data_IF_334758966998
#
_entry.id   IF_334758966998
#
_cell.length_a   1.000
_cell.length_b   1.000
_cell.length_c   1.000
_cell.angle_alpha   90.00
_cell.angle_beta   90.00
_cell.angle_gamma   90.00
#
_symmetry.space_group_name_H-M   'P 1'
#
loop_
_entity.id
_entity.type
_entity.pdbx_description
1 polymer ?
#
# COMPACT_ATOMS: atom_id res chain seq x y z
N UNK A 1 12.72 8.96 1.77
CA UNK A 1 13.06 7.72 2.63
C UNK A 1 13.92 6.40 2.41
N UNK A 2 14.60 5.92 2.99
CA UNK A 2 15.77 5.06 2.53
C UNK A 2 15.45 3.94 2.68
N UNK A 3 14.59 3.52 3.90
CA UNK A 3 13.92 2.44 3.90
C UNK A 3 12.88 2.45 5.12
N UNK A 4 12.00 1.53 5.45
CA UNK A 4 11.01 1.53 6.53
C UNK A 4 11.33 -0.27 6.79
N UNK A 5 11.37 -0.89 7.89
CA UNK A 5 10.59 -2.08 8.57
C UNK A 5 9.15 -2.33 8.34
N UNK A 6 8.54 -3.79 8.30
CA UNK A 6 7.16 -3.75 8.82
C UNK A 6 7.81 -5.51 9.22
N UNK A 7 7.59 -5.72 10.72
CA UNK A 7 7.21 -6.84 11.52
C UNK A 7 6.75 -7.41 11.00
N UNK A 8 6.05 -8.71 11.56
CA UNK A 8 4.96 -9.73 11.23
C UNK A 8 4.89 -10.99 11.73
N UNK A 9 3.89 -11.77 12.19
CA UNK A 9 3.85 -12.96 12.72
C UNK A 9 3.73 -13.83 11.39
N UNK A 10 3.76 -12.97 10.15
CA UNK A 10 3.30 -14.20 9.07
C UNK A 10 4.26 -13.57 8.17
N UNK A 11 5.32 -13.90 7.97
CA UNK A 11 6.44 -12.76 6.36
C UNK A 11 5.72 -13.74 5.07
N UNK A 12 5.27 -14.44 5.14
CA UNK A 12 4.71 -15.39 3.50
C UNK A 12 3.01 -14.76 3.28
N UNK A 13 2.03 -14.70 4.42
CA UNK A 13 1.39 -13.76 3.93
C UNK A 13 1.23 -12.86 3.45
N UNK A 14 2.33 -12.13 4.54
CA UNK A 14 2.49 -10.54 4.38
C UNK A 14 3.07 -10.35 3.19
N UNK A 15 4.31 -10.88 2.87
CA UNK A 15 5.08 -10.24 1.47
C UNK A 15 4.28 -10.96 0.08
N UNK A 16 3.50 -11.61 0.00
CA UNK A 16 2.80 -12.25 -1.05
C UNK A 16 1.40 -11.02 -0.99
N UNK A 17 0.96 -10.86 -0.19
CA UNK A 17 0.07 -8.98 -0.27
C UNK A 17 0.70 -8.24 -0.77
N UNK A 18 1.87 -7.77 -0.08
CA UNK A 18 2.75 -6.61 -0.83
C UNK A 18 3.06 -6.39 -2.31
N UNK A 19 3.69 -7.87 -1.81
CA UNK A 19 3.81 -8.06 -3.85
C UNK A 19 2.87 -7.86 -4.65
N UNK A 20 1.61 -8.65 -4.40
CA UNK A 20 0.73 -8.59 -5.17
C UNK A 20 0.10 -7.02 -4.88
N UNK A 21 0.06 -6.20 -4.01
CA UNK A 21 -0.67 -5.18 -4.13
C UNK A 21 0.34 -4.04 -4.97
N UNK A 22 1.82 -4.10 -4.97
CA UNK A 22 2.83 -2.90 -4.86
C UNK A 22 3.23 -3.48 -6.80
N UNK A 23 3.35 -4.64 -6.89
CA UNK A 23 3.54 -5.16 -8.57
C UNK A 23 3.17 -4.09 -9.71
N UNK A 24 1.72 -3.25 -9.68
CA UNK A 24 1.43 -2.17 -10.14
C UNK A 24 1.95 -0.87 -10.42
N UNK A 25 2.93 -0.58 -9.68
CA UNK A 25 3.26 0.38 -9.05
C UNK A 25 5.05 0.28 -9.25
N UNK A 26 5.11 -0.86 -9.52
CA UNK A 26 6.85 -1.16 -10.03
C UNK A 26 7.64 -1.93 -9.19
N UNK A 27 6.83 -2.03 -7.60
CA UNK A 27 7.85 -2.73 -7.02
C UNK A 27 8.35 -4.23 -7.01
N UNK A 28 8.89 -4.46 -6.21
CA UNK A 28 9.61 -6.03 -6.31
C UNK A 28 10.62 -6.12 -5.23
N UNK A 29 10.10 -7.63 -4.31
CA UNK A 29 11.06 -7.79 -3.50
C UNK A 29 12.49 -7.61 -3.65
N UNK A 30 13.21 -7.67 -2.93
CA UNK A 30 14.57 -7.09 -3.16
C UNK A 30 15.45 -7.90 -2.29
N UNK A 31 15.12 -7.76 -1.09
CA UNK A 31 15.12 -8.98 0.29
C UNK A 31 14.07 -9.05 1.34
N UNK A 32 14.58 -10.01 1.81
CA UNK A 32 13.90 -10.30 3.32
C UNK A 32 14.16 -10.39 4.74
N UNK A 33 14.23 -10.10 5.60
CA UNK A 33 14.32 -10.29 6.85
C UNK A 33 13.57 -10.68 8.11
N UNK A 34 14.54 -11.72 8.48
CA UNK A 34 13.39 -12.24 10.37
C UNK A 34 14.09 -11.24 11.43
N UNK A 35 13.33 -10.26 11.65
CA UNK A 35 14.01 -9.57 12.99
C UNK A 35 12.92 -8.53 13.89
N UNK A 36 12.37 -8.94 14.82
CA UNK A 36 11.99 -7.44 16.09
C UNK A 36 10.28 -8.76 16.25
N UNK A 37 9.54 -8.01 16.67
CA UNK A 37 7.68 -8.20 16.58
C UNK A 37 7.17 -6.94 16.23
N UNK A 38 5.99 -7.28 15.68
CA UNK A 38 5.04 -6.98 15.16
C UNK A 38 4.69 -5.43 15.19
N UNK A 39 4.71 -3.91 15.19
CA UNK A 39 4.43 -2.96 15.70
C UNK A 39 3.05 -2.62 16.43
N UNK A 40 3.02 -2.39 17.42
CA UNK A 40 1.91 -1.75 18.05
C UNK A 40 0.88 -0.32 17.71
N UNK A 41 -0.02 -0.49 17.32
CA UNK A 41 -0.68 0.75 16.86
C UNK A 41 -1.07 1.15 15.08
N UNK A 42 -1.76 2.10 15.16
CA UNK A 42 -2.11 2.65 13.78
C UNK A 42 -0.79 2.91 12.99
N UNK A 43 -0.70 2.44 11.81
CA UNK A 43 0.62 2.58 10.85
C UNK A 43 -0.41 3.06 9.58
N UNK A 44 0.18 3.98 8.90
CA UNK A 44 -0.32 4.79 7.56
C UNK A 44 1.25 4.77 6.85
N UNK A 45 0.91 4.21 5.30
CA UNK A 45 2.53 4.09 4.20
C UNK A 45 1.79 4.61 3.16
N UNK A 46 2.28 5.77 2.52
CA UNK A 46 1.75 5.98 1.00
C UNK A 46 2.72 6.00 0.29
N UNK A 47 2.40 4.97 -0.58
CA UNK A 47 3.66 4.72 -1.77
C UNK A 47 3.05 5.62 -3.37
N UNK A 48 3.88 6.33 -3.92
CA UNK A 48 3.55 7.27 -4.92
C UNK A 48 3.52 6.28 -6.13
N UNK A 49 2.52 6.73 -6.82
CA UNK A 49 1.98 6.00 -8.10
C UNK A 49 2.36 6.88 -9.21
N UNK A 50 3.10 6.42 -10.50
CA UNK A 50 3.60 8.03 -11.49
C UNK A 50 1.83 8.50 -12.29
N UNK A 51 1.22 7.52 -12.17
CA UNK A 51 -0.38 7.36 -13.21
C UNK A 51 -1.28 7.13 -12.03
N UNK A 52 -2.79 7.57 -12.36
CA UNK A 52 -4.11 7.53 -11.82
C UNK A 52 -4.52 6.03 -12.35
N UNK A 53 -3.82 5.13 -13.36
CA UNK A 53 -3.68 4.16 -13.59
C UNK A 53 -3.52 3.10 -12.69
N UNK A 54 -2.01 3.13 -12.17
CA UNK A 54 -1.47 2.86 -11.21
C UNK A 54 -1.76 2.85 -10.10
N UNK A 55 -2.67 3.81 -9.56
CA UNK A 55 -3.75 4.15 -7.82
C UNK A 55 -4.40 2.75 -8.48
N UNK A 56 -6.02 3.03 -9.45
CA UNK A 56 -6.54 2.09 -9.20
C UNK A 56 -6.08 0.91 -9.92
N UNK A 57 -4.96 0.31 -10.28
CA UNK A 57 -4.47 -1.17 -10.27
C UNK A 57 -4.11 -1.86 -9.03
N UNK A 58 -3.47 -0.92 -8.32
CA UNK A 58 -2.96 -1.21 -6.53
C UNK A 58 -3.96 -1.58 -6.49
N UNK A 59 -5.26 -0.49 -6.22
CA UNK A 59 -6.50 -1.20 -5.40
C UNK A 59 -6.85 -2.30 -5.30
N UNK A 60 -7.16 -2.40 -7.22
CA UNK A 60 -7.77 -3.36 -7.38
C UNK A 60 -6.96 -5.01 -6.62
N UNK A 61 -5.62 -4.84 -7.24
CA UNK A 61 -4.63 -6.13 -7.02
C UNK A 61 -4.37 -5.74 -5.30
N UNK A 62 -4.67 -4.90 -4.46
CA UNK A 62 -4.55 -5.40 -2.85
C UNK A 62 -6.52 -5.93 -2.37
N UNK A 63 -6.98 -5.19 -3.36
CA UNK A 63 -8.54 -6.18 -2.95
C UNK A 63 -8.38 -7.75 -3.48
N UNK A 64 -7.66 -7.66 -4.59
CA UNK A 64 -7.76 -9.61 -4.83
C UNK A 64 -7.12 -10.58 -3.83
N UNK A 65 -6.34 -9.74 -2.89
CA UNK A 65 -5.19 -10.14 -2.19
C UNK A 65 -5.55 -10.28 -0.91
N UNK A 66 -6.59 -9.87 -0.61
CA UNK A 66 -7.41 -10.07 0.68
C UNK A 66 -7.48 -8.62 1.53
N UNK A 67 -6.98 -7.54 1.05
CA UNK A 67 -7.40 -6.31 1.98
C UNK A 67 -8.81 -5.67 2.03
N UNK A 68 -8.89 -4.98 2.78
CA UNK A 68 -10.44 -4.39 3.15
C UNK A 68 -10.20 -3.16 2.28
N UNK A 69 -11.37 -2.24 1.55
CA UNK A 69 -10.99 -1.46 0.93
C UNK A 69 -11.13 -0.32 2.17
N UNK A 70 -10.61 0.38 2.17
CA UNK A 70 -10.49 1.28 2.81
C UNK A 70 -10.79 3.71 2.15
N UNK A 71 -11.05 3.14 1.28
CA UNK A 71 -11.09 4.39 0.43
C UNK A 71 -11.28 4.11 -1.52
N UNK A 72 -12.25 4.13 -1.81
CA UNK A 72 -11.97 3.82 -3.34
C UNK A 72 -10.97 5.04 -4.13
N UNK A 73 -10.43 4.52 -5.19
CA UNK A 73 -9.61 5.42 -5.84
C UNK A 73 -10.74 6.85 -6.44
N UNK A 74 -10.50 8.00 -5.97
CA UNK A 74 -10.89 9.16 -6.59
C UNK A 74 -9.90 10.29 -6.08
N UNK A 75 -10.19 11.24 -6.83
CA UNK A 75 -9.68 12.60 -6.23
C UNK A 75 -10.23 12.93 -4.90
N UNK A 76 -9.58 13.71 -3.92
CA UNK A 76 -9.41 14.54 -2.65
C UNK A 76 -8.75 15.48 -2.77
N UNK A 77 -9.84 16.20 -3.12
CA UNK A 77 -9.31 18.19 -3.61
C UNK A 77 -9.54 18.73 -2.14
N UNK A 78 -9.83 17.76 -1.22
CA UNK A 78 -9.63 18.34 0.17
C UNK A 78 -8.10 18.58 1.39
N UNK A 79 -7.75 17.61 0.12
CA UNK A 79 -5.95 17.68 0.41
C UNK A 79 -5.09 18.74 -0.49
N UNK A 80 -5.37 18.15 -1.69
CA UNK A 80 -5.25 18.87 -2.59
C UNK A 80 -5.71 18.87 -4.39
N UNK A 81 -5.39 19.94 -4.95
CA UNK A 81 -6.72 19.61 -6.63
C UNK A 81 -5.82 18.32 -7.31
N UNK A 82 -4.86 18.05 -6.98
CA UNK A 82 -4.57 16.58 -8.17
C UNK A 82 -4.73 15.48 -7.46
N UNK A 83 -4.77 15.44 -5.62
CA UNK A 83 -4.43 14.51 -4.76
C UNK A 83 -5.38 13.22 -5.42
N UNK A 84 -4.93 12.16 -6.59
CA UNK A 84 -5.50 11.47 -6.44
C UNK A 84 -4.75 9.90 -6.03
N UNK A 85 -5.96 9.35 -5.18
CA UNK A 85 -5.12 8.10 -4.20
C UNK A 85 -6.34 7.27 -3.96
N UNK A 86 -6.02 5.84 -3.76
CA UNK A 86 -6.92 4.65 -2.99
C UNK A 86 -6.21 4.56 -1.84
N UNK A 87 -6.63 3.97 -0.85
CA UNK A 87 -6.61 3.07 0.43
C UNK A 87 -7.24 1.55 0.66
N UNK A 88 -6.80 1.17 1.19
CA UNK A 88 -7.06 -0.42 1.59
C UNK A 88 -6.24 -0.45 2.88
N UNK A 89 -7.17 -1.51 3.86
CA UNK A 89 -6.57 -2.09 5.01
C UNK A 89 -5.60 -3.23 4.80
N UNK A 90 -4.26 -3.37 5.57
CA UNK A 90 -3.62 -4.83 4.83
C UNK A 90 -4.16 -5.87 5.80
N UNK A 91 -4.22 -7.09 5.40
CA UNK A 91 -4.42 -7.82 6.38
C UNK A 91 -4.26 -7.77 7.95
N UNK A 92 -2.95 -7.01 8.15
CA UNK A 92 -2.57 -6.91 9.61
C UNK A 92 -3.07 -5.33 10.10
N UNK A 93 -4.00 -4.72 9.54
CA UNK A 93 -4.39 -3.50 10.05
C UNK A 93 -3.80 -2.16 9.67
N UNK A 94 -2.83 -2.37 8.71
CA UNK A 94 -2.44 -0.97 8.52
C UNK A 94 -2.55 -0.91 7.00
N UNK A 95 -2.91 0.84 7.55
CA UNK A 95 -3.80 2.24 6.35
C UNK A 95 -2.46 2.19 5.25
N UNK A 96 -2.98 1.30 4.07
CA UNK A 96 -2.03 1.54 2.78
C UNK A 96 -2.60 2.42 1.94
N UNK A 97 -1.88 2.98 1.07
CA UNK A 97 -2.21 4.06 0.63
C UNK A 97 -0.90 4.37 -0.78
N UNK A 98 -2.13 4.58 -2.15
CA UNK A 98 -1.47 4.75 -3.26
C UNK A 98 -1.57 6.08 -3.75
N UNK A 99 -0.63 6.88 -4.25
CA UNK A 99 -1.08 8.39 -4.16
C UNK A 99 -0.65 8.73 -5.90
N UNK A 100 -0.97 9.30 -6.79
CA UNK A 100 -0.41 10.12 -7.66
C UNK A 100 -1.07 11.28 -7.49
N UNK A 101 -0.36 12.89 -7.74
CA UNK A 101 -0.33 13.89 -7.61
C UNK A 101 -0.47 14.80 -9.14
N UNK A 102 -0.15 13.95 -9.76
CA UNK A 102 0.05 14.06 -11.50
C UNK A 102 -1.53 14.38 -11.98
N UNK A 103 -2.30 15.36 -12.87
CA UNK A 103 -3.45 15.36 -13.60
C UNK A 103 -3.65 13.90 -14.08
#
# INVERSE_FOLDING_TARGET
>A
ISHIGLNTPDINALSAFYLAALSPLGYKEKMSFMDGKKETGPLHLAFSARTRNQVRAFHRAALYAGATCNGPPGLRPQYFMTYYAAFVIDPEGRNIEAVCMKP
#
